data_IF_521024027234
#
_entry.id   IF_521024027234
#
_cell.length_a   1.000
_cell.length_b   1.000
_cell.length_c   1.000
_cell.angle_alpha   90.00
_cell.angle_beta   90.00
_cell.angle_gamma   90.00
#
_symmetry.space_group_name_H-M   'P 1'
#
loop_
_entity.id
_entity.type
_entity.pdbx_description
1 polymer ?
#
# COMPACT_ATOMS: atom_id res chain seq x y z
N UNK A 1 30.09 18.27 -8.23
CA UNK A 1 29.70 19.37 -6.84
C UNK A 1 28.76 19.51 -7.12
N UNK A 2 28.61 20.71 -8.22
CA UNK A 2 27.21 21.85 -8.91
C UNK A 2 25.91 20.64 -8.82
N UNK A 3 26.20 19.82 -9.03
CA UNK A 3 24.74 18.68 -9.42
C UNK A 3 24.20 17.88 -8.18
N UNK A 4 25.18 17.79 -7.41
CA UNK A 4 24.85 17.18 -6.08
C UNK A 4 23.82 18.09 -5.17
N UNK A 5 24.62 19.88 -5.10
CA UNK A 5 24.36 20.65 -4.23
C UNK A 5 22.87 21.24 -4.72
N UNK A 6 22.69 20.87 -6.58
CA UNK A 6 21.36 21.17 -6.83
C UNK A 6 20.19 20.48 -6.74
N UNK A 7 20.60 19.02 -6.65
CA UNK A 7 19.54 17.78 -5.51
C UNK A 7 19.34 17.77 -4.64
N UNK A 8 20.36 18.37 -3.67
CA UNK A 8 19.96 18.51 -1.76
C UNK A 8 18.90 19.80 -2.22
N UNK A 9 19.21 21.08 -2.73
CA UNK A 9 18.49 21.90 -2.64
C UNK A 9 17.28 21.69 -3.42
N UNK A 10 16.94 20.86 -3.96
CA UNK A 10 16.09 20.78 -4.53
C UNK A 10 14.77 19.34 -3.16
N UNK A 11 15.77 18.79 -2.91
CA UNK A 11 14.86 17.55 -1.87
C UNK A 11 14.55 19.12 -0.66
N UNK A 12 15.24 19.87 -0.22
CA UNK A 12 15.33 20.49 0.58
C UNK A 12 13.89 21.79 0.15
N UNK A 13 14.21 21.97 -0.83
CA UNK A 13 12.99 23.24 -0.58
C UNK A 13 11.66 22.29 -1.07
N UNK A 14 11.94 21.60 -2.06
CA UNK A 14 10.14 20.80 -2.13
C UNK A 14 9.80 20.44 -0.58
N UNK A 15 10.52 19.93 0.49
CA UNK A 15 10.15 19.08 1.86
C UNK A 15 9.68 20.37 2.55
N UNK A 16 10.40 21.47 2.49
CA UNK A 16 9.92 22.43 2.94
C UNK A 16 8.51 23.31 2.79
N UNK A 17 8.74 23.35 1.01
CA UNK A 17 7.14 23.84 0.16
C UNK A 17 6.20 22.70 1.02
N UNK A 18 6.72 21.81 0.77
CA UNK A 18 5.33 20.37 1.10
C UNK A 18 5.10 20.98 2.93
N UNK A 19 5.75 20.49 3.46
CA UNK A 19 5.28 20.79 4.79
C UNK A 19 4.81 22.03 5.50
N UNK A 20 5.28 23.13 4.93
CA UNK A 20 4.81 24.04 5.04
C UNK A 20 3.10 24.15 4.88
N UNK A 21 2.73 24.10 3.62
CA UNK A 21 1.53 24.24 2.55
C UNK A 21 0.77 22.89 3.19
N UNK A 22 0.75 21.73 3.65
CA UNK A 22 -0.02 20.53 4.12
C UNK A 22 -0.35 21.55 5.97
N UNK A 23 0.77 22.14 6.73
CA UNK A 23 0.71 22.72 7.91
C UNK A 23 -0.40 23.99 7.47
N UNK A 24 -0.12 24.89 6.41
CA UNK A 24 -0.98 26.18 6.38
C UNK A 24 -2.59 25.64 6.12
N UNK A 25 -2.45 24.84 4.72
CA UNK A 25 -3.69 24.39 4.76
C UNK A 25 -4.41 23.14 5.75
N UNK A 26 -4.42 22.89 6.47
CA UNK A 26 -4.61 22.15 8.03
C UNK A 26 -4.97 23.37 8.53
N UNK A 27 -4.89 24.65 8.81
CA UNK A 27 -5.29 25.39 9.35
C UNK A 27 -6.44 26.50 8.29
N UNK A 28 -6.00 26.45 7.76
CA UNK A 28 -6.83 27.55 6.55
C UNK A 28 -8.25 26.66 6.39
N UNK A 29 -8.45 25.69 6.40
CA UNK A 29 -9.77 24.55 5.46
C UNK A 29 -9.47 23.23 7.06
N UNK A 30 -9.78 23.48 8.19
CA UNK A 30 -9.85 22.57 9.20
C UNK A 30 -11.20 21.51 8.53
N UNK A 31 -11.89 21.97 7.82
CA UNK A 31 -13.24 21.45 7.40
C UNK A 31 -13.07 20.29 6.37
N UNK A 32 -12.26 20.56 5.42
CA UNK A 32 -11.54 19.42 4.42
C UNK A 32 -11.16 18.07 5.16
N UNK A 33 -11.75 17.63 5.59
CA UNK A 33 -11.21 16.10 6.06
C UNK A 33 -12.25 15.17 5.48
N UNK A 34 -11.77 13.95 5.61
CA UNK A 34 -12.59 12.37 5.52
C UNK A 34 -14.08 12.60 6.13
N UNK A 35 -15.00 12.54 5.89
CA UNK A 35 -16.44 12.04 6.11
C UNK A 35 -16.26 10.75 6.44
N UNK A 36 -15.62 10.03 5.98
CA UNK A 36 -16.03 8.62 5.36
C UNK A 36 -15.08 8.02 6.88
N UNK A 37 -16.82 6.99 7.33
CA UNK A 37 -16.83 6.64 8.61
C UNK A 37 -16.58 5.42 7.81
N UNK A 38 -14.96 4.98 8.14
CA UNK A 38 -14.16 3.65 8.19
C UNK A 38 -14.86 3.23 8.90
N UNK A 39 -15.86 2.68 8.99
CA UNK A 39 -16.83 1.59 9.97
C UNK A 39 -16.56 0.25 9.19
N UNK A 40 -16.19 -0.44 10.33
CA UNK A 40 -15.26 -1.89 10.24
C UNK A 40 -15.51 -2.82 9.70
N UNK A 41 -16.25 -2.69 8.16
CA UNK A 41 -16.50 -4.07 7.30
C UNK A 41 -15.36 -4.71 6.61
N UNK A 42 -14.08 -3.78 7.40
CA UNK A 42 -13.31 -5.21 6.84
C UNK A 42 -12.19 -5.31 8.42
N UNK A 43 -13.10 -4.76 9.52
CA UNK A 43 -12.22 -5.35 10.83
C UNK A 43 -13.08 -6.09 12.49
N UNK A 44 -13.05 -7.85 11.65
CA UNK A 44 -13.57 -8.12 13.12
C UNK A 44 -13.18 -8.10 13.82
N UNK A 45 -13.79 -7.47 14.86
CA UNK A 45 -13.14 -7.05 16.36
C UNK A 45 -12.14 -5.85 16.22
N UNK A 46 -11.95 -4.85 15.18
CA UNK A 46 -11.48 -3.25 15.51
C UNK A 46 -12.36 -2.41 16.03
N UNK A 47 -12.30 -2.13 17.16
CA UNK A 47 -13.10 -0.81 17.73
C UNK A 47 -13.42 0.10 16.44
N UNK A 48 -14.47 0.64 16.27
CA UNK A 48 -14.31 1.85 15.17
C UNK A 48 -12.89 2.71 15.41
N UNK A 49 -12.36 2.89 14.60
CA UNK A 49 -11.31 3.60 14.84
C UNK A 49 -12.12 5.35 14.66
N UNK A 50 -12.54 5.79 15.49
CA UNK A 50 -13.00 7.07 15.54
C UNK A 50 -12.55 7.89 14.13
N UNK A 51 -13.65 8.21 14.10
CA UNK A 51 -13.76 9.37 12.21
C UNK A 51 -12.81 10.29 12.96
N UNK A 52 -11.49 10.32 12.72
CA UNK A 52 -11.20 11.08 12.61
C UNK A 52 -10.65 12.52 11.40
N UNK A 53 -11.18 13.42 11.48
CA UNK A 53 -11.18 14.27 10.68
C UNK A 53 -10.01 15.05 10.59
N UNK A 54 -9.20 14.05 9.71
CA UNK A 54 -8.19 14.36 9.55
C UNK A 54 -7.93 15.35 7.82
N UNK A 55 -7.37 16.58 7.60
CA UNK A 55 -7.52 17.13 6.70
C UNK A 55 -7.23 16.49 5.95
N UNK A 56 -7.77 16.34 4.49
CA UNK A 56 -7.11 15.95 3.35
C UNK A 56 -6.30 16.29 2.32
N UNK A 57 -5.12 17.28 2.38
CA UNK A 57 -4.38 18.23 2.20
C UNK A 57 -2.67 17.84 1.75
N UNK A 58 -2.40 16.45 1.94
CA UNK A 58 -1.17 15.96 1.50
C UNK A 58 -0.71 16.09 0.36
N UNK A 59 -1.92 15.87 -0.69
CA UNK A 59 -2.33 15.50 -2.15
C UNK A 59 -1.85 16.94 -2.71
N UNK A 60 -2.46 17.96 -2.63
CA UNK A 60 -2.14 19.48 -2.65
C UNK A 60 -1.10 20.31 -2.39
N UNK A 61 -0.41 19.73 -1.30
CA UNK A 61 1.21 20.54 -0.58
C UNK A 61 2.16 20.00 -1.43
N UNK A 62 1.74 18.41 -1.94
CA UNK A 62 3.24 17.45 -2.96
C UNK A 62 2.69 18.15 -4.36
N UNK A 63 2.03 18.23 -4.53
CA UNK A 63 1.81 19.30 -6.30
C UNK A 63 2.43 20.81 -6.60
N UNK A 64 2.07 21.05 -5.07
CA UNK A 64 2.28 22.70 -5.31
C UNK A 64 4.05 22.75 -5.04
N UNK A 65 4.51 21.52 -4.33
CA UNK A 65 6.05 21.78 -3.75
C UNK A 65 6.84 21.13 -5.03
N UNK A 66 6.28 20.14 -5.81
CA UNK A 66 6.99 19.90 -7.28
C UNK A 66 6.48 20.61 -8.43
N UNK A 67 5.48 21.88 -8.43
CA UNK A 67 5.43 22.77 -9.13
C UNK A 67 6.23 23.97 -8.88
N UNK A 68 6.62 24.20 -7.23
CA UNK A 68 7.18 25.28 -7.35
C UNK A 68 9.38 25.03 -7.71
N UNK A 69 9.55 23.90 -7.03
CA UNK A 69 11.01 23.56 -7.52
C UNK A 69 10.88 23.09 -9.47
N UNK A 70 10.01 22.63 -9.67
CA UNK A 70 9.73 22.64 -11.37
C UNK A 70 10.38 24.07 -11.81
N UNK A 71 9.03 24.98 -11.84
CA UNK A 71 9.55 26.47 -12.34
C UNK A 71 10.51 27.00 -11.84
N UNK A 72 11.21 26.55 -10.37
CA UNK A 72 12.51 27.80 -10.10
C UNK A 72 13.92 26.39 -10.77
N UNK A 73 13.64 25.71 -10.92
CA UNK A 73 14.98 24.53 -11.28
C UNK A 73 14.58 24.98 -13.12
N UNK A 74 14.31 25.46 -13.44
CA UNK A 74 14.28 25.91 -15.33
C UNK A 74 14.02 24.63 -16.15
N UNK A 75 13.90 23.35 -15.16
CA UNK A 75 13.84 22.20 -16.16
C UNK A 75 13.07 22.12 -16.83
N UNK A 76 13.30 22.09 -17.94
CA UNK A 76 12.78 22.14 -19.62
C UNK A 76 11.46 20.73 -19.76
N UNK A 77 10.99 20.88 -21.07
CA UNK A 77 9.82 19.94 -21.50
C UNK A 77 9.25 18.66 -20.46
N UNK A 78 11.10 18.04 -19.64
CA UNK A 78 10.86 17.04 -19.65
C UNK A 78 10.28 16.62 -18.03
N UNK A 79 10.46 17.61 -16.97
CA UNK A 79 9.83 18.11 -15.81
C UNK A 79 8.18 18.64 -16.10
N UNK A 80 7.81 19.06 -17.24
CA UNK A 80 6.44 19.68 -17.34
C UNK A 80 5.74 18.42 -17.77
N UNK A 81 5.96 17.37 -18.69
CA UNK A 81 5.74 16.24 -18.74
C UNK A 81 5.44 15.75 -17.82
N UNK A 82 6.13 15.11 -16.58
CA UNK A 82 6.19 14.64 -15.34
C UNK A 82 4.85 15.07 -14.36
N UNK A 83 5.11 16.25 -14.87
CA UNK A 83 3.85 17.17 -13.53
C UNK A 83 2.82 17.16 -14.33
N UNK A 84 2.68 17.31 -15.57
CA UNK A 84 1.41 17.19 -16.32
C UNK A 84 0.85 15.54 -15.83
N UNK A 85 1.43 14.33 -16.08
CA UNK A 85 0.92 13.58 -15.67
C UNK A 85 0.54 12.82 -14.61
N UNK A 86 1.66 13.29 -13.69
CA UNK A 86 1.04 13.56 -12.18
C UNK A 86 -0.32 14.38 -11.93
N UNK A 87 -0.20 15.21 -12.66
CA UNK A 87 -1.63 16.08 -12.07
C UNK A 87 -2.94 15.70 -12.72
N UNK A 88 -2.73 14.75 -13.87
CA UNK A 88 -4.05 13.68 -14.19
C UNK A 88 -4.17 13.11 -12.89
N UNK A 89 -3.75 12.61 -12.30
CA UNK A 89 -4.00 10.97 -11.55
C UNK A 89 -4.46 12.05 -10.17
N UNK A 90 -3.97 13.49 -9.72
CA UNK A 90 -3.94 14.44 -8.74
C UNK A 90 -5.56 14.91 -8.86
N UNK A 91 -6.25 14.86 -10.26
CA UNK A 91 -7.19 16.21 -10.47
C UNK A 91 -8.70 14.22 -9.82
N UNK A 92 -8.21 13.50 -10.52
CA UNK A 92 -9.00 11.90 -9.86
C UNK A 92 -9.14 12.37 -8.55
N UNK A 93 -7.71 11.95 -8.04
CA UNK A 93 -7.72 11.43 -6.40
C UNK A 93 -8.44 12.79 -5.53
N UNK A 94 -8.33 14.13 -6.35
CA UNK A 94 -8.86 15.41 -5.54
C UNK A 94 -10.34 15.13 -5.64
N UNK A 95 -10.97 15.55 -6.88
CA UNK A 95 -12.42 15.40 -7.10
C UNK A 95 -12.76 13.83 -6.02
N UNK A 96 -12.17 12.94 -6.01
CA UNK A 96 -12.53 11.80 -4.75
C UNK A 96 -12.58 12.35 -3.40
N UNK A 97 -11.28 12.94 -3.41
CA UNK A 97 -11.44 13.71 -1.43
C UNK A 97 -12.66 14.67 -1.54
N UNK A 98 -12.62 15.60 -2.78
CA UNK A 98 -13.75 16.47 -2.47
C UNK A 98 -15.13 16.10 -2.05
N UNK A 99 -15.65 14.86 -2.88
CA UNK A 99 -16.44 14.01 -2.48
C UNK A 99 -16.84 13.58 -1.17
N UNK A 100 -15.71 13.02 -0.10
CA UNK A 100 -15.56 12.33 0.91
C UNK A 100 -15.57 13.57 1.70
N UNK A 101 -14.96 14.71 1.46
CA UNK A 101 -15.45 15.65 2.33
C UNK A 101 -16.71 16.16 2.58
N UNK A 102 -16.98 16.64 1.02
CA UNK A 102 -18.58 16.75 1.25
C UNK A 102 -19.71 16.02 1.74
N UNK A 103 -19.76 14.62 1.16
CA UNK A 103 -21.30 13.77 1.09
C UNK A 103 -20.98 12.69 2.32
N UNK A 104 -19.39 12.79 2.68
CA UNK A 104 -18.98 11.28 3.00
C UNK A 104 -18.86 9.90 2.34
N UNK A 105 -19.07 10.79 1.12
CA UNK A 105 -18.64 8.89 0.23
C UNK A 105 -17.85 9.90 -1.27
N UNK A 106 -16.69 8.74 -1.08
CA UNK A 106 -16.05 9.03 -2.64
C UNK A 106 -16.58 8.19 -3.98
N UNK A 107 -15.69 8.06 -4.43
CA UNK A 107 -16.17 7.24 -6.40
C UNK A 107 -16.18 5.56 -5.59
N UNK A 108 -17.55 4.91 -6.25
CA UNK A 108 -17.03 3.61 -6.30
C UNK A 108 -16.28 3.08 -6.90
N UNK A 109 -15.68 2.12 -6.13
CA UNK A 109 -14.71 1.26 -7.38
C UNK A 109 -14.77 0.96 -8.30
N UNK A 110 -15.86 0.61 -9.71
CA UNK A 110 -15.76 0.51 -10.88
C UNK A 110 -15.29 2.23 -11.48
N UNK A 111 -15.96 2.90 -11.00
CA UNK A 111 -15.90 4.54 -11.74
C UNK A 111 -14.46 4.87 -11.14
N UNK A 112 -14.09 4.63 -10.09
CA UNK A 112 -12.61 5.12 -9.75
C UNK A 112 -11.21 4.22 -10.67
N UNK A 113 -11.90 2.94 -10.96
CA UNK A 113 -10.69 2.51 -11.39
C UNK A 113 -10.56 2.21 -13.31
N UNK A 114 -12.01 3.07 -13.99
CA UNK A 114 -12.36 4.03 -15.10
C UNK A 114 -11.58 5.06 -15.48
N UNK A 115 -11.78 5.88 -13.94
CA UNK A 115 -11.15 7.02 -14.26
C UNK A 115 -9.60 6.70 -14.48
N UNK A 116 -8.61 6.15 -13.57
CA UNK A 116 -7.43 6.48 -13.27
C UNK A 116 -6.86 5.09 -14.71
N UNK A 117 -8.01 3.72 -15.51
CA UNK A 117 -7.55 3.66 -16.81
C UNK A 117 -7.58 4.80 -18.05
N UNK A 118 -8.66 5.36 -18.07
CA UNK A 118 -8.21 6.96 -18.96
C UNK A 118 -7.34 7.30 -18.57
N UNK A 119 -7.39 8.13 -17.15
CA UNK A 119 -5.72 9.20 -16.85
C UNK A 119 -4.42 8.09 -17.24
N UNK A 120 -4.41 6.88 -17.50
CA UNK A 120 -3.28 5.93 -17.44
C UNK A 120 -2.80 6.16 -19.09
N UNK A 121 -4.02 5.81 -19.91
CA UNK A 121 -4.11 5.91 -21.52
C UNK A 121 -3.45 7.70 -21.88
N UNK A 122 -4.26 8.61 -20.87
CA UNK A 122 -3.94 9.43 -21.98
C UNK A 122 -2.18 10.14 -21.48
N UNK A 123 -1.83 9.71 -20.00
CA UNK A 123 -0.85 9.74 -19.71
C UNK A 123 0.47 9.21 -21.14
N UNK A 124 -0.06 7.88 -21.42
CA UNK A 124 1.04 6.66 -21.88
C UNK A 124 0.96 7.48 -23.66
N UNK A 125 -0.23 8.30 -23.46
CA UNK A 125 -0.69 8.66 -25.28
C UNK A 125 0.46 9.89 -25.15
N UNK A 126 0.48 10.49 -24.31
CA UNK A 126 0.71 12.22 -24.11
C UNK A 126 2.18 11.77 -24.62
N UNK A 127 3.15 10.91 -23.19
CA UNK A 127 4.43 10.47 -23.21
C UNK A 127 4.74 9.60 -24.00
N UNK A 128 4.58 8.57 -25.23
CA UNK A 128 4.80 8.45 -26.23
C UNK A 128 5.18 9.05 -27.57
N UNK A 129 4.86 10.49 -27.51
CA UNK A 129 5.58 11.25 -28.77
C UNK A 129 6.23 12.51 -28.02
N UNK A 130 6.45 12.53 -26.56
CA UNK A 130 7.70 13.32 -26.38
C UNK A 130 9.29 12.03 -26.40
N UNK A 131 10.13 13.51 -26.43
CA UNK A 131 11.67 12.42 -26.48
C UNK A 131 11.85 11.95 -24.96
N UNK A 132 12.57 10.96 -25.24
CA UNK A 132 13.11 9.80 -23.51
C UNK A 132 14.02 9.81 -23.96
N UNK A 133 14.71 9.58 -22.82
CA UNK A 133 16.50 8.95 -22.90
C UNK A 133 16.53 7.81 -23.11
N UNK A 134 17.23 7.72 -24.65
CA UNK A 134 17.30 6.41 -25.03
C UNK A 134 18.07 5.62 -23.70
N UNK A 135 17.99 5.27 -23.03
CA UNK A 135 18.87 4.34 -21.83
C UNK A 135 18.42 2.64 -22.08
N UNK A 136 19.42 2.00 -21.97
CA UNK A 136 19.20 0.57 -21.65
C UNK A 136 18.19 0.31 -21.02
N UNK A 137 17.90 0.95 -19.84
CA UNK A 137 17.11 0.72 -18.84
C UNK A 137 15.66 1.08 -19.29
N UNK A 138 15.44 1.46 -20.38
CA UNK A 138 13.89 2.20 -20.95
C UNK A 138 13.54 0.85 -22.04
N UNK A 139 12.19 0.31 -21.95
CA UNK A 139 11.47 0.12 -22.82
C UNK A 139 11.37 0.71 -24.33
N UNK A 140 11.64 1.74 -24.37
CA UNK A 140 11.74 2.65 -25.69
C UNK A 140 13.32 2.19 -26.35
N UNK A 141 14.05 2.02 -25.72
CA UNK A 141 15.37 1.54 -26.54
C UNK A 141 15.22 0.10 -27.05
N UNK A 142 14.25 -0.79 -26.63
CA UNK A 142 14.21 -2.15 -27.24
C UNK A 142 13.23 -2.37 -27.90
N UNK A 143 11.54 -1.34 -28.07
CA UNK A 143 11.05 -1.10 -28.71
C UNK A 143 10.90 -0.74 -30.53
N UNK A 144 12.19 0.46 -30.06
CA UNK A 144 12.30 1.33 -30.90
C UNK A 144 11.80 2.48 -31.57
N UNK A 145 11.43 3.01 -32.39
CA UNK A 145 10.67 3.71 -32.94
C UNK A 145 10.11 3.87 -34.10
N UNK A 146 8.08 4.08 -34.47
CA UNK A 146 7.15 3.92 -35.06
C UNK A 146 6.10 3.26 -34.81
N UNK A 147 5.24 2.64 -35.64
CA UNK A 147 3.78 2.44 -35.33
C UNK A 147 4.32 0.89 -34.24
N UNK A 148 4.57 0.20 -34.96
CA UNK A 148 5.09 -1.12 -33.65
C UNK A 148 5.60 -0.49 -32.55
N UNK A 149 6.35 0.08 -32.75
CA UNK A 149 7.56 0.23 -31.48
C UNK A 149 6.44 1.47 -30.32
N UNK A 150 6.00 2.38 -31.07
CA UNK A 150 4.93 2.82 -30.12
C UNK A 150 4.22 2.56 -29.45
N UNK A 151 3.52 1.38 -29.93
CA UNK A 151 2.39 0.29 -29.39
C UNK A 151 2.40 -0.34 -28.89
N UNK A 152 3.81 -0.62 -28.60
CA UNK A 152 4.61 -1.63 -27.41
C UNK A 152 4.90 -0.86 -26.42
N UNK A 153 5.46 0.68 -26.71
CA UNK A 153 6.09 1.06 -25.23
C UNK A 153 4.85 1.93 -24.88
N UNK A 154 3.43 2.47 -25.74
CA UNK A 154 2.42 2.80 -25.10
C UNK A 154 1.60 2.06 -24.12
N UNK A 155 1.84 0.78 -24.50
CA UNK A 155 1.26 -0.63 -23.65
C UNK A 155 2.07 -0.52 -22.51
N UNK A 156 3.25 -0.35 -22.29
CA UNK A 156 3.84 -0.89 -21.01
C UNK A 156 3.52 0.34 -20.75
N UNK A 157 3.41 1.84 -20.68
CA UNK A 157 3.36 2.91 -20.31
C UNK A 157 2.31 2.97 -19.45
N UNK A 158 1.11 2.53 -20.58
CA UNK A 158 -0.27 2.35 -19.74
C UNK A 158 -0.12 1.53 -18.62
N UNK A 159 0.47 0.01 -18.61
CA UNK A 159 0.42 -0.69 -17.51
C UNK A 159 0.73 -0.02 -16.36
N UNK A 160 2.58 0.65 -16.50
CA UNK A 160 3.21 1.03 -15.10
C UNK A 160 2.18 2.28 -14.53
N UNK A 161 1.66 2.87 -15.60
CA UNK A 161 0.55 4.13 -14.62
C UNK A 161 -0.32 3.86 -13.79
N UNK A 162 -1.19 2.73 -14.79
CA UNK A 162 -2.49 2.03 -14.20
C UNK A 162 -1.76 1.62 -12.61
N UNK A 163 -0.63 0.40 -12.75
CA UNK A 163 -0.16 -0.35 -12.02
C UNK A 163 0.07 0.04 -10.60
N UNK A 164 1.12 1.03 -10.90
CA UNK A 164 1.56 2.02 -9.81
C UNK A 164 0.84 3.09 -9.21
N UNK A 165 -0.28 3.94 -9.74
CA UNK A 165 -0.89 4.56 -9.45
C UNK A 165 -2.03 4.24 -8.26
N UNK A 166 -2.71 2.59 -9.28
CA UNK A 166 -3.87 2.09 -8.64
C UNK A 166 -3.22 1.30 -7.47
N UNK A 167 -1.63 0.81 -7.35
CA UNK A 167 -1.06 0.55 -5.99
C UNK A 167 -0.72 1.46 -4.90
N UNK A 168 -0.62 2.84 -5.18
CA UNK A 168 -0.32 3.68 -4.33
C UNK A 168 -1.44 3.91 -4.20
N UNK A 169 -2.78 4.58 -4.37
CA UNK A 169 -3.91 4.72 -3.60
C UNK A 169 -4.56 3.39 -2.56
N UNK A 170 -4.25 2.42 -3.26
CA UNK A 170 -4.58 1.02 -2.51
C UNK A 170 -3.66 1.32 -1.30
N UNK A 171 -2.86 1.36 -0.95
CA UNK A 171 -1.16 1.53 0.13
C UNK A 171 -1.47 2.92 1.09
N UNK A 172 -2.72 3.55 0.15
CA UNK A 172 -2.94 4.88 1.32
C UNK A 172 -3.90 4.13 2.42
N UNK A 173 -3.77 3.18 3.50
CA UNK A 173 -4.23 2.82 4.42
C UNK A 173 -4.23 3.15 5.85
N UNK A 174 -2.50 3.14 5.65
CA UNK A 174 -1.99 3.45 7.47
C UNK A 174 -1.21 4.81 7.19
N UNK A 175 -1.13 5.62 8.04
CA UNK A 175 -0.75 7.02 8.02
C UNK A 175 0.65 6.56 7.80
N UNK A 176 1.77 7.35 7.41
CA UNK A 176 3.31 7.60 7.04
C UNK A 176 3.56 6.27 5.93
N UNK A 177 2.37 5.02 5.43
CA UNK A 177 3.30 3.97 4.71
C UNK A 177 3.30 4.60 3.29
N UNK A 178 2.26 5.48 3.14
CA UNK A 178 2.39 5.81 1.07
C UNK A 178 3.65 6.65 1.00
N UNK A 179 3.00 7.78 1.93
CA UNK A 179 4.12 8.84 1.74
C UNK A 179 6.12 8.36 1.61
N UNK A 180 5.89 7.79 3.05
CA UNK A 180 7.21 7.11 3.24
C UNK A 180 7.89 5.80 2.41
N UNK A 181 6.74 4.99 1.83
CA UNK A 181 7.26 4.43 0.24
C UNK A 181 7.57 5.35 -0.56
N UNK A 182 6.89 6.45 -1.04
CA UNK A 182 7.30 7.02 -1.90
C UNK A 182 8.38 8.00 -2.06
N UNK A 183 8.58 8.21 -0.64
CA UNK A 183 9.88 8.75 -0.40
C UNK A 183 11.09 7.52 -0.89
N UNK A 184 11.03 6.40 -0.73
CA UNK A 184 11.91 5.57 -0.75
C UNK A 184 11.63 5.25 -2.61
N UNK A 185 10.99 5.24 -2.93
CA UNK A 185 10.60 5.00 -4.30
C UNK A 185 11.33 6.07 -5.19
N UNK A 186 10.91 7.61 -5.15
CA UNK A 186 11.29 8.81 -5.54
C UNK A 186 13.39 9.05 -5.16
N UNK A 187 13.53 8.42 -4.40
CA UNK A 187 15.24 8.58 -3.91
C UNK A 187 15.63 7.49 -5.09
N UNK A 188 15.03 6.14 -4.48
CA UNK A 188 15.83 4.72 -5.74
C UNK A 188 15.97 5.29 -7.08
N UNK A 189 14.65 6.22 -7.64
CA UNK A 189 14.41 6.80 -9.18
C UNK A 189 15.37 8.03 -9.59
N UNK A 190 15.46 8.78 -8.10
CA UNK A 190 16.45 10.01 -8.63
C UNK A 190 18.20 9.17 -8.35
N UNK A 191 18.71 8.17 -7.38
CA UNK A 191 19.70 7.57 -7.86
C UNK A 191 20.16 6.70 -9.05
N UNK A 192 19.21 5.81 -9.40
CA UNK A 192 19.21 5.48 -10.60
C UNK A 192 19.07 6.10 -12.01
N UNK A 193 18.42 7.00 -12.37
CA UNK A 193 18.30 7.89 -13.26
C UNK A 193 19.60 9.42 -13.18
N UNK A 194 19.80 9.00 -12.11
CA UNK A 194 21.16 10.33 -11.71
C UNK A 194 21.34 11.66 -11.94
N UNK A 195 21.62 12.48 -13.35
CA UNK A 195 21.36 13.67 -13.89
C UNK A 195 20.03 13.61 -14.81
N UNK A 196 19.80 12.70 -14.99
CA UNK A 196 18.43 12.91 -16.36
C UNK A 196 17.48 12.56 -14.77
N UNK A 197 17.62 12.62 -13.48
CA UNK A 197 16.26 12.33 -12.46
C UNK A 197 15.03 13.26 -12.56
N UNK A 198 14.97 13.88 -13.77
CA UNK A 198 13.81 14.60 -13.79
C UNK A 198 12.24 14.68 -12.64
N UNK A 199 13.22 15.39 -11.65
CA UNK A 199 12.22 15.67 -10.58
C UNK A 199 11.91 14.47 -9.52
N UNK A 200 12.71 13.61 -9.52
CA UNK A 200 12.58 12.34 -8.53
C UNK A 200 12.99 12.92 -7.20
N UNK A 201 14.13 14.15 -7.48
CA UNK A 201 14.51 15.04 -5.98
C UNK A 201 13.35 15.53 -5.66
N UNK A 202 12.98 15.81 -6.54
CA UNK A 202 11.46 17.08 -5.73
C UNK A 202 10.62 16.04 -5.28
N UNK A 203 10.02 15.15 -5.97
CA UNK A 203 9.13 13.89 -5.56
C UNK A 203 9.34 13.62 -3.99
N UNK A 204 10.54 13.55 -4.11
CA UNK A 204 10.98 12.45 -2.77
C UNK A 204 10.83 13.57 -1.68
N UNK A 205 11.71 15.24 -2.00
CA UNK A 205 11.28 16.06 -0.68
C UNK A 205 10.05 16.24 -0.48
N UNK A 206 8.79 16.44 -1.79
CA UNK A 206 7.54 16.48 -1.58
C UNK A 206 6.62 15.85 -0.54
N UNK A 207 6.93 14.58 -0.83
CA UNK A 207 6.68 13.29 0.05
C UNK A 207 6.97 13.07 1.30
N UNK A 208 8.39 13.86 1.73
CA UNK A 208 9.38 13.64 2.88
C UNK A 208 8.48 15.24 3.81
N UNK A 209 8.28 16.11 3.35
CA UNK A 209 7.48 16.79 3.63
C UNK A 209 6.14 16.90 4.38
N UNK A 210 5.29 15.97 3.41
CA UNK A 210 4.14 15.40 4.28
C UNK A 210 4.51 14.78 4.64
N UNK A 211 5.31 13.76 5.18
CA UNK A 211 5.69 12.60 5.76
C UNK A 211 5.63 12.95 7.27
N UNK A 212 6.46 14.25 7.07
CA UNK A 212 6.74 14.80 8.83
C UNK A 212 5.27 15.00 9.36
N UNK A 213 4.28 15.59 8.72
CA UNK A 213 2.86 15.69 9.38
C UNK A 213 2.06 14.56 9.35
N UNK A 214 2.01 13.42 8.63
CA UNK A 214 1.38 12.36 7.94
C UNK A 214 2.11 11.23 8.63
N UNK A 215 3.07 11.15 9.58
CA UNK A 215 3.19 10.39 10.60
C UNK A 215 2.66 9.92 11.83
N UNK A 216 2.56 8.98 12.76
CA UNK A 216 1.60 9.07 13.78
C UNK A 216 2.75 9.94 14.83
N UNK A 217 2.77 10.61 15.60
CA UNK A 217 3.36 11.43 16.72
C UNK A 217 3.73 10.25 17.61
N UNK A 218 3.96 9.17 17.52
CA UNK A 218 4.30 8.38 18.62
C UNK A 218 5.74 8.90 19.14
N UNK A 219 6.63 10.02 18.75
CA UNK A 219 7.39 10.56 18.76
C UNK A 219 7.21 11.96 20.04
N UNK A 220 5.67 11.96 20.75
CA UNK A 220 5.93 13.57 21.05
C UNK A 220 4.16 12.43 22.30
N UNK A 221 5.03 12.18 23.21
CA UNK A 221 4.10 11.18 23.78
C UNK A 221 3.27 12.60 25.05
N UNK A 222 1.81 12.59 24.53
CA UNK A 222 0.82 13.36 25.24
C UNK A 222 -0.46 12.79 24.86
N UNK A 223 -0.98 12.48 25.52
CA UNK A 223 -2.74 11.78 25.76
C UNK A 223 -2.97 10.74 24.68
N UNK A 224 -4.27 9.92 25.36
CA UNK A 224 -4.61 8.94 24.73
C UNK A 224 -5.19 8.88 23.26
N UNK A 225 -5.39 10.41 22.29
CA UNK A 225 -5.64 10.72 21.28
C UNK A 225 -4.39 11.15 20.27
N UNK A 226 -3.10 10.48 20.73
CA UNK A 226 -1.98 11.30 20.47
C UNK A 226 -1.56 10.40 19.24
N UNK A 227 -1.75 9.22 19.02
CA UNK A 227 -0.63 8.29 17.93
C UNK A 227 -1.29 8.65 16.44
N UNK A 228 -1.93 9.95 16.13
CA UNK A 228 -2.39 10.00 14.59
C UNK A 228 -1.85 11.12 14.08
N UNK A 229 -1.69 10.75 12.81
CA UNK A 229 -1.08 11.65 11.11
C UNK A 229 -1.82 13.31 12.21
N UNK A 230 -0.85 14.05 11.76
CA UNK A 230 -1.96 15.41 11.56
C UNK A 230 -2.71 16.02 10.29
N UNK A 231 -2.04 15.10 9.01
CA UNK A 231 -2.75 15.56 8.29
C UNK A 231 -2.48 14.45 6.78
N UNK A 232 -3.71 13.97 6.29
CA UNK A 232 -3.80 12.63 5.35
C UNK A 232 -3.28 13.12 3.99
N UNK A 233 -2.60 12.28 3.50
CA UNK A 233 -2.08 12.42 2.08
C UNK A 233 -3.30 12.42 1.21
N UNK A 234 -4.36 11.38 1.47
CA UNK A 234 -5.58 11.23 0.80
C UNK A 234 -5.44 10.69 -0.99
N UNK A 235 -6.01 10.07 -1.18
CA UNK A 235 -6.60 9.38 -2.70
C UNK A 235 -6.09 10.54 -3.45
N UNK A 236 -5.98 12.17 -3.77
CA UNK A 236 -5.25 12.94 -4.63
C UNK A 236 -3.85 13.02 -3.99
N UNK A 237 -3.34 12.74 -2.93
CA UNK A 237 -1.64 12.65 -3.26
C UNK A 237 -1.00 11.29 -3.05
N UNK A 238 -1.77 10.41 -3.05
CA UNK A 238 -1.67 8.71 -3.40
C UNK A 238 -1.47 8.44 -4.73
N UNK A 239 -2.76 8.76 -5.59
CA UNK A 239 -2.17 8.55 -6.76
C UNK A 239 -1.49 9.89 -7.69
N UNK A 240 -1.36 10.69 -6.88
CA UNK A 240 -0.28 11.90 -7.88
C UNK A 240 0.89 11.57 -7.60
N UNK A 241 1.31 10.52 -6.19
CA UNK A 241 2.51 10.02 -6.25
C UNK A 241 2.96 8.53 -7.36
N UNK A 242 1.79 7.88 -7.34
CA UNK A 242 1.76 6.79 -8.26
C UNK A 242 1.91 7.72 -9.80
N UNK A 243 1.45 8.50 -10.04
CA UNK A 243 1.71 9.34 -11.43
C UNK A 243 3.35 9.99 -11.82
N UNK A 244 3.80 10.81 -10.60
CA UNK A 244 4.65 11.20 -11.01
C UNK A 244 6.25 10.28 -10.92
N UNK A 245 5.97 9.40 -10.06
CA UNK A 245 6.93 8.43 -9.64
C UNK A 245 7.08 7.47 -11.51
N UNK A 246 5.92 6.79 -11.92
CA UNK A 246 5.91 6.08 -12.82
C UNK A 246 6.84 7.37 -14.28
N UNK A 247 6.00 8.84 -14.30
CA UNK A 247 6.52 9.75 -14.74
C UNK A 247 7.93 9.94 -15.54
N UNK A 248 8.51 10.20 -14.14
CA UNK A 248 9.80 10.35 -13.66
C UNK A 248 10.64 9.43 -14.09
N UNK A 249 10.03 7.78 -13.98
CA UNK A 249 10.35 6.79 -14.65
C UNK A 249 11.06 6.85 -15.96
N UNK A 250 9.80 6.98 -16.53
CA UNK A 250 10.27 7.14 -18.00
C UNK A 250 11.27 8.29 -18.68
N UNK A 251 10.62 9.37 -18.11
CA UNK A 251 11.89 10.92 -18.05
C UNK A 251 13.44 10.71 -17.97
N UNK A 252 13.51 10.04 -16.93
CA UNK A 252 14.69 9.42 -16.24
C UNK A 252 15.30 8.46 -16.85
N UNK A 253 14.98 7.99 -18.46
CA UNK A 253 14.99 6.47 -18.60
C UNK A 253 15.28 5.20 -17.99
N UNK A 254 14.19 4.98 -17.08
CA UNK A 254 14.35 4.56 -16.01
C UNK A 254 13.53 3.43 -15.37
N UNK A 255 12.38 3.67 -16.61
CA UNK A 255 10.99 2.33 -16.25
C UNK A 255 11.12 1.03 -16.32
N UNK A 256 12.04 0.81 -16.73
CA UNK A 256 12.26 -0.81 -16.55
C UNK A 256 12.13 -1.23 -14.94
N UNK A 257 13.07 -0.10 -14.22
CA UNK A 257 13.12 -0.52 -13.09
C UNK A 257 12.25 0.03 -12.17
N UNK A 258 11.54 0.64 -12.43
CA UNK A 258 10.22 1.19 -12.05
C UNK A 258 9.46 0.18 -10.92
N UNK A 259 9.13 -1.47 -11.49
CA UNK A 259 8.85 -2.27 -10.81
C UNK A 259 9.27 -2.99 -9.57
N UNK A 260 10.36 -2.70 -9.56
CA UNK A 260 11.29 -2.83 -8.29
C UNK A 260 11.51 -1.76 -7.85
N UNK A 261 11.64 -0.35 -7.88
CA UNK A 261 11.59 0.79 -6.76
C UNK A 261 10.25 1.19 -6.42
N UNK A 262 9.22 1.14 -7.46
CA UNK A 262 7.50 0.99 -6.57
C UNK A 262 7.35 -0.63 -5.86
N UNK A 263 8.11 -1.72 -5.73
CA UNK A 263 7.68 -3.11 -5.41
C UNK A 263 7.03 -3.13 -4.27
N UNK A 264 6.74 -2.88 -2.90
CA UNK A 264 5.84 -3.36 -1.94
C UNK A 264 4.38 -2.45 -2.61
N UNK A 265 4.79 -1.03 -3.26
CA UNK A 265 3.51 -0.58 -3.55
C UNK A 265 2.53 -1.33 -4.94
N UNK A 266 3.25 -2.49 -5.60
CA UNK A 266 2.72 -3.26 -6.34
C UNK A 266 2.36 -4.62 -5.49
N UNK A 267 2.97 -5.12 -4.39
CA UNK A 267 2.91 -6.24 -3.90
C UNK A 267 1.10 -5.47 -3.07
N UNK A 268 1.20 -4.58 -2.50
CA UNK A 268 -0.30 -3.50 -1.67
C UNK A 268 -0.79 -4.00 -3.07
N UNK A 269 -1.31 -3.22 -4.07
CA UNK A 269 -1.76 -4.01 -5.19
C UNK A 269 -2.44 -5.03 -5.66
N UNK A 270 -1.43 -5.89 -5.66
CA UNK A 270 -1.28 -7.23 -5.89
C UNK A 270 -2.33 -8.06 -5.22
N UNK A 271 -1.95 -7.58 -4.15
CA UNK A 271 -2.87 -8.66 -2.91
C UNK A 271 -4.16 -8.60 -2.71
N UNK A 272 -4.16 -7.16 -3.20
CA UNK A 272 -5.54 -6.62 -3.15
C UNK A 272 -6.73 -6.83 -4.42
N UNK A 273 -6.22 -6.97 -5.44
CA UNK A 273 -6.48 -6.94 -7.22
C UNK A 273 -6.71 -8.83 -7.04
N UNK A 274 -5.54 -9.54 -6.76
CA UNK A 274 -5.78 -10.89 -6.99
C UNK A 274 -6.78 -11.63 -5.45
N UNK A 275 -7.06 -11.38 -4.37
CA UNK A 275 -7.83 -11.45 -3.89
C UNK A 275 -9.24 -11.46 -3.23
N UNK A 276 -9.22 -9.38 -3.69
CA UNK A 276 -10.39 -8.91 -3.85
C UNK A 276 -11.43 -9.38 -5.23
N UNK A 277 -10.68 -9.20 -6.46
CA UNK A 277 -11.38 -9.12 -7.56
C UNK A 277 -11.25 -10.09 -8.26
N UNK A 278 -10.05 -11.09 -7.73
CA UNK A 278 -10.54 -12.41 -8.92
C UNK A 278 -10.69 -13.74 -8.07
N UNK A 279 -10.02 -14.03 -6.65
CA UNK A 279 -10.27 -15.49 -5.84
C UNK A 279 -11.24 -14.97 -4.90
N UNK A 280 -11.93 -13.83 -4.48
CA UNK A 280 -13.67 -13.53 -4.15
C UNK A 280 -14.57 -13.84 -5.13
N UNK A 281 -14.69 -13.38 -5.89
CA UNK A 281 -15.86 -13.51 -7.20
C UNK A 281 -15.77 -15.04 -7.78
N UNK A 282 -14.40 -15.80 -8.13
CA UNK A 282 -14.41 -17.12 -8.08
C UNK A 282 -14.83 -18.21 -7.03
N UNK A 283 -14.45 -17.97 -6.27
CA UNK A 283 -15.23 -18.64 -5.01
C UNK A 283 -16.46 -18.40 -4.79
N UNK A 284 -17.08 -17.18 -4.88
CA UNK A 284 -18.38 -17.07 -5.27
C UNK A 284 -19.30 -17.52 -6.05
N UNK A 285 -19.15 -17.53 -7.56
CA UNK A 285 -19.52 -18.65 -8.18
C UNK A 285 -19.46 -19.94 -8.43
N UNK A 286 -18.09 -21.07 -7.52
CA UNK A 286 -17.91 -21.84 -7.28
C UNK A 286 -19.44 -22.77 -6.02
N UNK A 287 -19.36 -21.30 -5.19
CA UNK A 287 -19.76 -22.11 -4.09
C UNK A 287 -21.33 -21.73 -3.92
N UNK A 288 -22.22 -21.09 -5.02
CA UNK A 288 -23.54 -20.42 -5.66
C UNK A 288 -23.82 -19.74 -4.48
N UNK A 289 -22.96 -18.75 -3.95
CA UNK A 289 -23.90 -18.01 -2.88
C UNK A 289 -24.13 -16.58 -2.63
N UNK A 290 -25.33 -16.69 -3.45
CA UNK A 290 -26.60 -15.44 -3.70
C UNK A 290 -26.14 -14.44 -2.57
N UNK A 291 -26.09 -13.30 -3.14
CA UNK A 291 -25.98 -11.96 -2.21
C UNK A 291 -25.39 -10.59 -3.01
N UNK A 292 -25.58 -9.78 -2.68
CA UNK A 292 -25.14 -8.17 -2.87
C UNK A 292 -24.07 -8.15 -1.96
N UNK A 293 -23.95 -8.43 -0.61
CA UNK A 293 -22.97 -7.86 0.10
C UNK A 293 -21.82 -8.66 0.07
N UNK A 294 -20.93 -8.12 -1.00
CA UNK A 294 -18.90 -8.33 -0.57
C UNK A 294 -18.34 -7.87 0.27
N UNK A 295 -19.20 -7.12 1.24
CA UNK A 295 -18.65 -6.75 2.30
C UNK A 295 -18.44 -8.27 3.65
N UNK A 296 -19.27 -9.21 3.80
CA UNK A 296 -19.94 -9.93 4.54
C UNK A 296 -18.85 -11.71 4.40
N UNK A 297 -18.40 -11.80 3.34
CA UNK A 297 -17.78 -12.97 3.10
C UNK A 297 -16.35 -12.94 4.33
N UNK A 298 -16.97 -14.13 5.40
CA UNK A 298 -15.82 -14.46 6.04
C UNK A 298 -14.64 -14.93 5.85
N UNK A 299 -13.50 -14.56 5.59
CA UNK A 299 -12.16 -15.17 5.04
C UNK A 299 -12.36 -16.53 5.72
N UNK A 300 -12.79 -16.78 6.83
CA UNK A 300 -12.73 -17.79 6.96
C UNK A 300 -13.18 -18.82 6.12
N UNK A 301 -14.28 -18.93 5.38
CA UNK A 301 -15.20 -19.55 4.52
C UNK A 301 -14.25 -20.15 3.06
N UNK A 302 -13.35 -19.41 2.82
CA UNK A 302 -12.41 -19.27 1.87
C UNK A 302 -11.20 -19.41 1.55
N UNK A 303 -10.32 -20.75 1.29
CA UNK A 303 -8.96 -21.21 1.49
C UNK A 303 -8.00 -19.30 0.95
N UNK A 304 -8.44 -18.25 1.00
CA UNK A 304 -7.52 -17.29 0.59
C UNK A 304 -6.24 -17.02 1.11
N UNK A 305 -5.57 -16.37 0.24
CA UNK A 305 -3.86 -16.24 0.27
C UNK A 305 -3.70 -15.03 2.21
N UNK A 306 -4.45 -14.10 1.67
CA UNK A 306 -3.91 -13.20 3.21
C UNK A 306 -5.71 -13.11 4.11
N UNK A 307 -5.45 -12.93 5.19
CA UNK A 307 -6.75 -12.96 6.11
C UNK A 307 -7.77 -11.25 5.75
N UNK A 308 -6.88 -10.82 5.14
CA UNK A 308 -7.54 -9.39 4.49
C UNK A 308 -6.62 -8.82 3.72
N UNK A 309 -6.95 -7.93 2.24
CA UNK A 309 -6.62 -7.33 1.46
C UNK A 309 -6.94 -5.77 1.68
N UNK A 310 -6.00 -5.10 1.23
CA UNK A 310 -4.36 -4.87 1.33
C UNK A 310 -3.77 -5.71 2.22
N UNK A 311 -2.35 -6.16 1.57
CA UNK A 311 -1.40 -6.70 2.42
C UNK A 311 -1.15 -5.80 3.87
N UNK A 312 -0.81 -4.31 4.00
CA UNK A 312 -1.08 -3.91 5.69
C UNK A 312 -2.54 -4.27 6.36
N UNK A 313 -3.13 -4.16 5.91
CA UNK A 313 -4.57 -5.11 6.45
C UNK A 313 -4.20 -6.18 6.95
N UNK A 314 -3.80 -7.33 6.13
CA UNK A 314 -3.38 -8.95 6.86
C UNK A 314 -2.26 -9.02 7.65
N UNK A 315 -1.57 -7.50 7.57
CA UNK A 315 -0.52 -7.34 8.62
C UNK A 315 -0.78 -7.32 10.10
N UNK A 316 -1.28 -6.16 10.02
CA UNK A 316 -2.29 -5.96 10.85
C UNK A 316 -3.33 -6.19 11.59
N UNK A 317 -3.60 -7.71 10.91
CA UNK A 317 -4.93 -8.57 11.64
C UNK A 317 -3.94 -9.97 12.30
N UNK A 318 -2.85 -9.96 11.63
CA UNK A 318 -1.80 -11.08 12.79
C UNK A 318 -1.00 -10.15 13.79
N UNK A 319 -1.33 -9.00 13.78
CA UNK A 319 -0.59 -8.90 15.34
C UNK A 319 0.49 -7.80 15.21
N UNK A 320 0.63 -7.28 14.12
CA UNK A 320 1.46 -6.27 13.76
C UNK A 320 1.23 -4.75 14.09
N UNK A 321 1.89 -4.43 15.05
CA UNK A 321 1.76 -2.88 15.24
C UNK A 321 2.19 -2.21 14.17
N UNK A 322 0.86 -1.29 14.06
CA UNK A 322 0.93 -0.21 12.51
C UNK A 322 2.07 0.98 12.48
N UNK A 323 3.27 1.11 13.63
CA UNK A 323 4.42 1.57 13.39
C UNK A 323 5.43 0.18 13.22
N UNK A 324 5.30 -0.81 13.31
CA UNK A 324 6.08 -1.48 12.80
C UNK A 324 6.23 -2.19 11.45
N UNK A 325 4.86 -2.21 11.31
CA UNK A 325 4.72 -2.29 9.99
C UNK A 325 4.90 -1.80 8.99
N UNK A 326 4.65 -0.14 9.13
CA UNK A 326 5.59 0.71 8.36
C UNK A 326 6.81 0.92 8.44
N UNK A 327 7.37 0.85 9.23
CA UNK A 327 9.26 0.62 9.40
C UNK A 327 9.56 -0.22 8.60
N UNK A 328 8.84 -1.65 8.88
CA UNK A 328 8.99 -3.08 8.09
C UNK A 328 9.17 -2.82 6.55
N UNK A 329 7.82 -2.65 6.26
CA UNK A 329 7.60 -2.14 4.76
C UNK A 329 8.66 -1.18 3.95
N UNK A 330 8.50 0.15 4.59
CA UNK A 330 10.18 0.94 4.01
C UNK A 330 10.87 0.29 4.02
N UNK A 331 11.97 -0.68 4.72
CA UNK A 331 13.28 -1.08 4.79
C UNK A 331 12.96 -1.81 3.70
N UNK A 332 12.25 -2.95 3.59
CA UNK A 332 11.87 -3.82 2.37
C UNK A 332 12.20 -2.68 1.19
N UNK A 333 10.74 -1.93 0.88
CA UNK A 333 11.32 -1.22 0.27
C UNK A 333 12.60 -0.37 -0.63
N UNK A 334 12.79 -0.33 0.49
CA UNK A 334 14.30 0.64 0.56
C UNK A 334 15.32 -1.00 0.19
N UNK A 335 15.29 -1.86 0.21
CA UNK A 335 16.01 -2.74 -0.20
C UNK A 335 15.97 -3.18 -1.31
N UNK A 336 14.57 -3.38 -1.91
CA UNK A 336 14.01 -3.82 -3.50
C UNK A 336 14.59 -2.09 -4.51
N UNK A 337 14.17 -1.20 -3.84
CA UNK A 337 15.23 -0.08 -4.24
C UNK A 337 16.32 -0.07 -4.76
N UNK A 338 17.10 -0.34 -3.57
CA UNK A 338 18.81 -0.43 -3.92
C UNK A 338 19.37 -1.21 -5.02
N UNK A 339 18.38 -2.54 -5.05
CA UNK A 339 18.66 -3.64 -6.21
C UNK A 339 18.28 -2.88 -7.25
N UNK A 340 17.21 -2.02 -7.58
CA UNK A 340 17.28 -1.41 -9.01
C UNK A 340 18.15 -0.51 -9.16
N UNK A 341 18.57 0.23 -8.28
CA UNK A 341 19.95 1.26 -8.30
C UNK A 341 21.23 0.55 -8.23
N UNK A 342 21.52 -0.75 -8.10
CA UNK A 342 22.62 -1.53 -8.37
C UNK A 342 22.36 -1.74 -9.61
N UNK A 343 21.68 -2.15 -10.14
CA UNK A 343 21.44 -2.65 -11.41
C UNK A 343 21.43 -1.01 -12.05
N UNK A 344 20.71 -0.29 -12.49
CA UNK A 344 21.65 0.92 -12.73
C UNK A 344 23.03 1.29 -12.77
N UNK A 345 23.45 1.23 -11.96
CA UNK A 345 24.99 1.46 -11.96
C UNK A 345 25.63 0.37 -12.57
N UNK A 346 25.14 -0.81 -12.57
CA UNK A 346 25.95 -1.87 -13.39
C UNK A 346 25.87 -1.94 -14.95
N UNK A 347 24.56 -1.00 -15.34
CA UNK A 347 24.14 -1.10 -16.77
C UNK A 347 23.85 -2.29 -17.44
N UNK A 348 23.55 -2.51 -18.15
CA UNK A 348 22.95 -3.18 -19.61
C UNK A 348 23.56 -4.03 -19.29
N UNK A 349 23.73 -5.69 -18.99
CA UNK A 349 24.45 -7.08 -18.97
C UNK A 349 24.07 -8.22 -18.28
N UNK A 350 24.32 -8.94 -18.64
CA UNK A 350 24.08 -10.57 -17.93
C UNK A 350 23.65 -10.56 -16.68
N UNK A 351 25.07 -9.74 -15.93
CA UNK A 351 24.80 -9.79 -14.22
C UNK A 351 23.77 -8.68 -13.97
N UNK A 352 23.38 -7.81 -14.82
CA UNK A 352 22.29 -6.86 -14.22
C UNK A 352 21.04 -7.02 -14.46
N UNK A 353 20.98 -7.78 -15.56
CA UNK A 353 19.58 -9.22 -15.56
C UNK A 353 19.37 -9.77 -14.89
N UNK A 354 20.41 -10.61 -14.19
CA UNK A 354 20.40 -11.70 -12.85
C UNK A 354 20.27 -10.96 -11.18
N UNK A 355 20.74 -10.00 -11.49
CA UNK A 355 20.32 -8.82 -10.33
C UNK A 355 18.91 -8.22 -10.43
N UNK A 356 18.50 -8.11 -11.58
CA UNK A 356 17.07 -7.74 -11.48
C UNK A 356 15.62 -8.80 -11.46
N UNK A 357 16.44 -9.80 -11.84
CA UNK A 357 15.78 -11.08 -11.58
C UNK A 357 15.28 -11.75 -10.14
N UNK A 358 17.08 -11.95 -9.61
CA UNK A 358 16.61 -11.32 -8.23
C UNK A 358 15.90 -10.41 -6.94
N UNK A 359 15.86 -9.52 -7.25
CA UNK A 359 14.89 -8.17 -7.11
C UNK A 359 13.61 -9.15 -7.02
N UNK A 360 12.86 -9.53 -8.65
CA UNK A 360 11.68 -9.93 -8.73
C UNK A 360 11.63 -10.79 -7.74
N UNK A 361 12.55 -11.83 -8.08
CA UNK A 361 12.60 -13.24 -7.25
C UNK A 361 12.02 -13.09 -5.68
N UNK A 362 13.03 -11.68 -5.28
CA UNK A 362 12.86 -11.08 -3.66
C UNK A 362 11.27 -10.68 -3.94
N UNK A 363 10.69 -9.97 -4.41
CA UNK A 363 9.09 -9.22 -4.49
C UNK A 363 8.26 -10.30 -4.86
N UNK A 364 8.43 -11.52 -4.90
CA UNK A 364 7.89 -12.79 -5.22
C UNK A 364 7.82 -13.66 -3.98
N UNK A 365 9.02 -13.48 -3.28
CA UNK A 365 8.99 -14.08 -2.35
C UNK A 365 8.68 -13.94 -0.85
N UNK A 366 8.92 -12.42 -0.98
CA UNK A 366 7.93 -11.25 0.16
C UNK A 366 6.52 -11.49 -0.14
N UNK A 367 5.99 -11.79 -1.14
CA UNK A 367 4.23 -12.16 -1.31
C UNK A 367 3.93 -13.49 -0.84
N UNK A 368 4.71 -14.18 -1.20
CA UNK A 368 4.34 -16.11 -0.88
C UNK A 368 5.05 -15.62 0.66
N UNK A 369 5.85 -14.89 1.30
CA UNK A 369 5.94 -15.30 2.64
C UNK A 369 5.48 -14.69 3.54
N UNK A 370 4.36 -13.50 2.66
CA UNK A 370 3.48 -12.75 4.11
C UNK A 370 2.29 -13.32 3.90
N UNK A 371 1.84 -13.89 2.28
CA UNK A 371 0.85 -14.96 2.69
C UNK A 371 0.80 -16.30 3.58
N UNK A 372 2.25 -16.63 3.34
CA UNK A 372 2.33 -18.23 4.39
C UNK A 372 1.86 -17.22 6.32
N UNK A 373 2.12 -16.60 6.43
CA UNK A 373 2.02 -15.91 7.92
C UNK A 373 0.26 -15.86 8.17
N UNK A 374 -0.01 -16.97 9.06
CA UNK A 374 -1.21 -17.37 9.50
C UNK A 374 -1.80 -16.95 10.62
N UNK A 375 -3.30 -16.32 10.64
CA UNK A 375 -3.71 -16.14 11.25
C UNK A 375 -4.34 -17.24 12.56
N UNK A 376 -4.69 -16.65 13.92
CA UNK A 376 -5.00 -17.95 14.74
C UNK A 376 -6.18 -18.19 14.72
N UNK A 377 -6.96 -19.09 15.36
CA UNK A 377 -8.03 -19.66 15.36
C UNK A 377 -8.73 -20.70 16.68
N UNK A 378 -10.06 -20.23 17.13
CA UNK A 378 -10.47 -20.60 18.28
C UNK A 378 -11.32 -21.80 17.83
N UNK A 379 -10.86 -23.01 18.25
CA UNK A 379 -12.53 -23.91 17.03
C UNK A 379 -12.37 -24.82 18.67
N UNK A 380 -13.77 -25.47 18.49
CA UNK A 380 -14.14 -26.59 19.94
C UNK A 380 -14.37 -27.73 19.04
N UNK A 381 -13.66 -28.84 19.40
CA UNK A 381 -13.93 -29.96 18.67
C UNK A 381 -13.88 -31.03 19.58
N UNK A 382 -14.71 -31.90 19.00
CA UNK A 382 -14.47 -33.40 19.86
C UNK A 382 -13.86 -34.80 19.26
N UNK A 383 -13.06 -35.02 20.03
CA UNK A 383 -11.71 -36.12 19.95
C UNK A 383 -12.17 -37.10 21.19
N UNK A 384 -12.28 -37.86 20.74
CA UNK A 384 -12.27 -39.40 21.25
C UNK A 384 -13.82 -39.24 22.91
N UNK A 385 -14.80 -38.31 22.22
CA UNK A 385 -15.48 -38.54 23.67
C UNK A 385 -15.52 -36.93 24.10
N UNK A 386 -14.15 -36.71 24.14
CA UNK A 386 -13.84 -35.52 24.85
C UNK A 386 -14.16 -33.90 23.94
N UNK A 387 -14.97 -33.08 24.60
CA UNK A 387 -14.58 -31.75 24.27
C UNK A 387 -13.58 -30.97 24.24
N UNK A 388 -12.86 -30.32 23.32
CA UNK A 388 -11.52 -29.47 23.55
C UNK A 388 -11.44 -28.28 22.77
N UNK A 389 -11.63 -27.08 23.67
CA UNK A 389 -10.70 -25.72 23.17
C UNK A 389 -9.35 -25.99 22.42
N UNK A 390 -8.97 -25.41 21.13
CA UNK A 390 -8.07 -25.61 20.43
C UNK A 390 -7.68 -24.28 19.87
N UNK A 391 -6.99 -24.19 20.50
CA UNK A 391 -5.98 -22.52 19.59
C UNK A 391 -5.23 -23.51 18.36
N UNK A 392 -5.26 -23.02 17.11
CA UNK A 392 -4.91 -23.58 16.07
C UNK A 392 -3.97 -22.21 14.91
N UNK A 393 -2.85 -22.02 14.94
CA UNK A 393 -2.19 -21.42 14.33
C UNK A 393 -2.35 -21.84 12.50
N UNK A 394 -2.47 -21.31 11.22
CA UNK A 394 -2.75 -21.54 10.28
C UNK A 394 -4.12 -20.88 9.41
N UNK A 395 -4.66 -21.81 8.15
CA UNK A 395 -5.85 -21.57 7.58
C UNK A 395 -6.38 -22.96 7.65
N UNK A 396 -7.74 -22.37 8.34
CA UNK A 396 -8.77 -23.37 8.89
C UNK A 396 -9.29 -24.70 7.61
N UNK A 397 -9.02 -24.31 6.10
CA UNK A 397 -9.44 -24.96 5.43
C UNK A 397 -7.73 -24.63 4.07
N UNK A 398 -7.86 -25.68 3.39
CA UNK A 398 -6.33 -26.44 2.62
C UNK A 398 -7.09 -25.25 1.22
N UNK A 399 -5.46 -24.55 1.13
CA UNK A 399 -5.31 -23.61 0.27
C UNK A 399 -4.31 -24.31 -1.20
N UNK A 400 -4.90 -24.84 -2.49
CA UNK A 400 -3.67 -25.33 -3.11
C UNK A 400 -3.32 -26.50 -2.74
N UNK A 401 -4.56 -27.40 -2.13
CA UNK A 401 -4.33 -28.67 -1.41
C UNK A 401 -3.02 -28.65 -0.18
N UNK A 402 -2.32 -27.88 0.00
CA UNK A 402 -2.20 -27.42 1.45
C UNK A 402 -3.02 -27.05 2.41
N UNK A 403 -2.60 -27.98 3.51
CA UNK A 403 -3.24 -27.33 5.02
C UNK A 403 -3.16 -27.08 6.14
N UNK A 404 -1.72 -25.63 5.74
CA UNK A 404 -0.96 -25.57 7.11
C UNK A 404 -1.06 -24.88 8.16
N UNK A 405 -2.00 -25.69 8.75
CA UNK A 405 -2.42 -25.30 9.75
C UNK A 405 -2.46 -26.33 11.16
N UNK A 406 -1.75 -25.93 12.40
CA UNK A 406 -0.97 -26.27 13.33
C UNK A 406 -1.58 -25.90 14.45
N UNK A 407 -2.31 -27.09 15.08
CA UNK A 407 -2.77 -27.18 16.58
C UNK A 407 -1.50 -26.57 17.40
N UNK A 408 -1.29 -25.29 18.20
CA UNK A 408 -0.79 -24.90 18.83
C UNK A 408 -1.00 -25.58 20.40
N UNK A 409 -2.24 -25.17 20.61
CA UNK A 409 -2.92 -25.74 22.28
C UNK A 409 -3.81 -26.03 22.34
N UNK A 410 -4.58 -27.46 23.37
CA UNK A 410 -5.10 -27.48 24.01
C UNK A 410 -5.85 -27.89 24.66
N UNK A 411 -7.09 -27.62 25.46
CA UNK A 411 -7.64 -27.92 26.55
C UNK A 411 -9.15 -28.61 26.95
N UNK A 412 -9.30 -29.30 27.44
CA UNK A 412 -10.41 -30.28 27.95
C UNK A 412 -11.33 -29.18 28.77
N UNK A 413 -12.56 -29.48 27.56
CA UNK A 413 -13.68 -28.31 28.08
C UNK A 413 -14.84 -29.13 28.73
N UNK A 414 -16.25 -29.12 29.26
CA UNK A 414 -17.04 -29.90 29.38
C UNK A 414 -18.41 -29.36 28.85
N UNK A 415 -19.30 -30.40 28.91
CA UNK A 415 -20.32 -29.56 28.17
C UNK A 415 -21.12 -28.56 28.43
N UNK A 416 -21.36 -27.77 27.52
CA UNK A 416 -22.09 -26.00 27.87
C UNK A 416 -21.19 -25.62 29.02
N UNK A 417 -20.05 -25.81 29.00
CA UNK A 417 -19.16 -24.82 29.74
C UNK A 417 -19.43 -23.41 29.68
N UNK A 418 -19.27 -22.20 30.37
CA UNK A 418 -20.48 -21.03 30.21
C UNK A 418 -18.65 -20.13 29.95
N UNK A 419 -17.77 -20.26 30.58
CA UNK A 419 -16.60 -20.24 29.94
C UNK A 419 -16.22 -19.63 28.74
N UNK A 420 -16.74 -20.59 27.75
CA UNK A 420 -16.61 -20.82 25.98
C UNK A 420 -17.91 -19.71 25.31
N UNK A 421 -18.57 -18.82 26.19
CA UNK A 421 -19.97 -18.55 26.04
C UNK A 421 -19.47 -17.03 25.28
N UNK A 422 -19.49 -16.92 24.20
CA UNK A 422 -19.02 -15.57 23.36
C UNK A 422 -17.86 -15.46 22.76
N UNK A 423 -17.22 -16.69 23.00
CA UNK A 423 -16.13 -16.22 22.30
C UNK A 423 -16.00 -16.80 20.63
N UNK A 424 -14.74 -16.16 20.02
CA UNK A 424 -15.02 -15.97 18.75
C UNK A 424 -14.34 -16.42 17.91
N UNK A 425 -15.68 -17.74 18.26
CA UNK A 425 -15.26 -19.26 17.43
C UNK A 425 -15.32 -19.28 15.96
N UNK A 426 -14.46 -19.64 15.55
CA UNK A 426 -14.06 -20.31 13.85
C UNK A 426 -13.98 -18.87 13.03
N UNK A 427 -13.67 -17.74 13.86
CA UNK A 427 -12.99 -16.55 13.25
C UNK A 427 -11.15 -16.63 13.41
N UNK A 428 -11.52 -15.60 11.56
CA UNK A 428 -9.50 -15.77 12.03
C UNK A 428 -9.04 -14.03 13.17
N UNK A 429 -8.35 -14.25 13.71
CA UNK A 429 -7.71 -13.67 14.97
C UNK A 429 -6.43 -13.37 15.19
N UNK A 430 -6.08 -12.33 15.75
CA UNK A 430 -4.57 -11.96 15.79
C UNK A 430 -4.13 -13.02 16.92
N UNK A 431 -3.14 -13.63 16.48
CA UNK A 431 -2.49 -14.62 17.14
C UNK A 431 -2.62 -14.45 18.99
N UNK A 432 -2.16 -12.40 19.17
CA UNK A 432 -1.93 -12.82 20.59
C UNK A 432 -3.58 -12.29 20.86
N UNK A 433 -4.37 -12.24 20.53
CA UNK A 433 -5.96 -12.33 21.04
C UNK A 433 -6.52 -13.54 20.67
N UNK A 434 -6.25 -14.25 20.16
CA UNK A 434 -6.37 -15.66 20.13
C UNK A 434 -5.80 -16.46 21.51
N UNK A 435 -5.04 -16.17 21.76
CA UNK A 435 -3.41 -16.49 22.70
C UNK A 435 -4.81 -15.83 24.28
N UNK A 436 -4.65 -14.52 23.87
CA UNK A 436 -6.03 -14.35 25.53
C UNK A 436 -6.74 -14.84 25.54
N UNK A 437 -7.75 -14.97 24.83
CA UNK A 437 -9.25 -15.57 24.78
C UNK A 437 -8.67 -16.55 25.35
N UNK A 438 -7.89 -17.45 24.80
CA UNK A 438 -7.36 -19.14 24.70
C UNK A 438 -7.28 -18.98 26.35
N UNK A 439 -6.17 -18.32 26.74
CA UNK A 439 -5.45 -18.77 28.60
C UNK A 439 -6.92 -17.98 29.37
N UNK A 440 -7.66 -16.63 29.32
CA UNK A 440 -8.86 -16.67 30.15
C UNK A 440 -10.07 -17.55 30.17
N UNK A 441 -10.27 -18.92 28.99
CA UNK A 441 -11.10 -19.64 29.65
C UNK A 441 -10.86 -20.89 30.38
N UNK A 442 -8.93 -20.84 29.84
CA UNK A 442 -8.53 -21.92 30.63
C UNK A 442 -8.22 -21.40 32.34
N UNK A 443 -8.35 -20.09 32.63
CA UNK A 443 -7.79 -19.75 33.86
C UNK A 443 -9.42 -19.87 34.57
N UNK A 444 -10.54 -19.03 33.70
CA UNK A 444 -11.85 -19.57 34.48
C UNK A 444 -12.15 -20.88 34.68
N UNK A 445 -12.26 -21.93 33.86
CA UNK A 445 -12.39 -23.25 33.96
C UNK A 445 -11.41 -23.70 35.04
N UNK A 446 -10.36 -23.70 35.56
CA UNK A 446 -9.53 -23.67 36.53
C UNK A 446 -9.41 -23.18 37.81
N UNK A 447 -10.11 -22.24 37.73
CA UNK A 447 -10.85 -21.27 38.97
C UNK A 447 -12.34 -21.71 39.36
N UNK A 448 -12.96 -22.35 38.74
CA UNK A 448 -14.17 -23.52 39.04
C UNK A 448 -13.70 -24.15 39.69
N UNK A 449 -12.68 -25.41 39.43
CA UNK A 449 -12.14 -26.10 39.96
C UNK A 449 -11.58 -26.32 40.80
N UNK A 450 -11.09 -25.34 41.25
CA UNK A 450 -9.77 -24.88 42.54
C UNK A 450 -10.88 -24.34 43.62
N UNK A 451 -12.37 -24.20 43.10
CA UNK A 451 -13.45 -23.51 44.55
C UNK A 451 -13.73 -24.90 45.24
N UNK A 452 -13.52 -24.88 46.45
CA UNK A 452 -13.62 -25.90 47.31
C UNK A 452 -15.50 -26.00 47.68
#
# INVERSE_FOLDING_TARGET
MGDQIAAYLQVALACAVAAIAAGAARMLFPEFCSRESKSGSYRPGAAATTSSRLPLVGGPAVLLAVLVVAALAGEGSRMLTVVAAGALFFAIGFVDDLRKARTGRGFGDGASMLLAVVAAGVAAGVIVGVETPESGLSLRRWTGFGTAGDLMFGGWLFALFLAVAVSTGISDGVDGLTSGLGVVAAVGLALAAGTAAAGGWAVGGAALGVLLLNMPSAWVPRGPDKRRARVYLGDSGALLLGGLLTAGAVAGGVDLLLPLMAGIFLLEGASSVVQAKILVPLYRRSARLGGPDHRTVHYSAFPLPFVAAPLHHHLELIGLGRMTLVLLLWALGAVVAAVAVLVAWIGVGGGAVALYAAGVALLVSLWLGFASLRPAWLSISEESGMRQLRLTHGWKRAWLGMRPALTARSYPIGDNDPATDGLPLDRALNPAEACRHFDAVVAAIEAEKGSP
#
